data_IF_676391207001
#
_entry.id   IF_676391207001
#
_cell.length_a   1.000
_cell.length_b   1.000
_cell.length_c   1.000
_cell.angle_alpha   90.00
_cell.angle_beta   90.00
_cell.angle_gamma   90.00
#
_symmetry.space_group_name_H-M   'P 1'
#
loop_
_entity.id
_entity.type
_entity.pdbx_description
1 polymer ?
#
# COMPACT_ATOMS: atom_id res chain seq x y z
N UNK A 1 -19.56 20.08 9.28
CA UNK A 1 -20.93 18.61 8.48
C UNK A 1 -21.23 18.16 10.03
N UNK A 2 -22.16 18.46 10.12
CA UNK A 2 -23.05 17.71 11.40
C UNK A 2 -22.67 16.08 10.63
N UNK A 3 -21.93 15.07 11.43
CA UNK A 3 -21.93 13.78 11.17
C UNK A 3 -23.80 13.42 12.02
N UNK A 4 -24.54 12.44 10.81
CA UNK A 4 -25.53 11.70 11.43
C UNK A 4 -25.30 10.67 11.77
N UNK A 5 -25.08 10.77 13.27
CA UNK A 5 -24.43 9.67 14.22
C UNK A 5 -25.73 9.62 15.17
N UNK A 6 -25.94 8.20 15.33
CA UNK A 6 -27.62 7.33 15.60
C UNK A 6 -26.32 7.58 16.77
N UNK A 7 -27.46 7.48 18.21
CA UNK A 7 -27.09 7.40 19.51
C UNK A 7 -26.91 5.71 19.55
N UNK A 8 -26.30 5.34 20.90
CA UNK A 8 -26.05 3.86 21.35
C UNK A 8 -27.33 3.03 21.57
N UNK A 9 -28.56 4.03 22.38
CA UNK A 9 -29.52 3.72 22.92
C UNK A 9 -30.53 3.54 22.21
N UNK A 10 -30.81 3.84 20.71
CA UNK A 10 -31.69 3.65 19.57
C UNK A 10 -31.40 2.22 19.17
N UNK A 11 -30.37 1.26 19.33
CA UNK A 11 -30.51 0.05 19.31
C UNK A 11 -30.23 -1.02 19.87
N UNK A 12 -31.04 -2.01 19.85
CA UNK A 12 -31.25 -3.38 20.69
C UNK A 12 -30.31 -4.09 21.05
N UNK A 13 -30.63 -3.38 22.70
CA UNK A 13 -28.91 -4.33 23.52
C UNK A 13 -28.84 -5.52 23.33
N UNK A 14 -29.54 -6.54 22.77
CA UNK A 14 -28.70 -7.90 22.37
C UNK A 14 -27.24 -7.74 21.08
N UNK A 15 -27.49 -6.65 20.37
CA UNK A 15 -26.44 -6.40 19.37
C UNK A 15 -25.45 -5.41 19.60
N UNK A 16 -25.20 -4.94 20.96
CA UNK A 16 -24.26 -4.66 21.49
C UNK A 16 -23.10 -5.33 21.85
N UNK A 17 -22.37 -6.59 22.12
CA UNK A 17 -21.75 -7.64 22.11
C UNK A 17 -21.29 -7.40 20.25
N UNK A 18 -22.61 -7.66 19.90
CA UNK A 18 -21.69 -7.98 18.26
C UNK A 18 -21.10 -6.60 17.84
N UNK A 19 -21.36 -5.32 17.88
CA UNK A 19 -20.44 -4.31 17.50
C UNK A 19 -19.64 -4.08 18.75
N UNK A 20 -18.91 -4.93 19.70
CA UNK A 20 -17.72 -4.45 20.58
C UNK A 20 -16.87 -5.42 19.66
N UNK A 21 -17.63 -6.41 19.45
CA UNK A 21 -16.44 -7.73 19.09
C UNK A 21 -16.07 -7.24 17.54
N UNK A 22 -16.90 -5.98 16.57
CA UNK A 22 -16.45 -5.90 15.08
C UNK A 22 -15.31 -4.82 15.49
N UNK A 23 -15.59 -4.21 16.50
CA UNK A 23 -14.52 -2.80 17.27
C UNK A 23 -13.62 -3.06 17.46
N UNK A 24 -13.35 -3.94 18.05
CA UNK A 24 -12.02 -4.95 18.67
C UNK A 24 -11.30 -5.53 17.27
N UNK A 25 -11.98 -6.38 16.66
CA UNK A 25 -11.34 -6.88 15.42
C UNK A 25 -10.82 -5.41 13.95
N UNK A 26 -11.62 -4.35 14.31
CA UNK A 26 -11.09 -3.83 13.21
C UNK A 26 -9.67 -2.99 13.98
N UNK A 27 -9.74 -2.72 15.39
CA UNK A 27 -8.89 -1.79 16.22
C UNK A 27 -7.47 -2.92 15.83
N UNK A 28 -7.42 -4.56 15.75
CA UNK A 28 -6.71 -4.95 15.56
C UNK A 28 -5.97 -5.39 13.93
N UNK A 29 -6.86 -4.87 13.42
CA UNK A 29 -6.65 -5.22 11.47
C UNK A 29 -6.52 -3.32 11.37
N UNK A 30 -6.60 -2.25 12.03
CA UNK A 30 -6.34 -1.16 11.59
C UNK A 30 -4.10 -1.33 12.33
N UNK A 31 -4.14 -1.95 12.99
CA UNK A 31 -2.62 -1.50 13.77
C UNK A 31 -1.83 -2.93 13.01
N UNK A 32 -2.58 -4.16 12.38
CA UNK A 32 -1.40 -4.52 11.49
C UNK A 32 -1.28 -3.58 10.38
N UNK A 33 -2.22 -3.29 9.69
CA UNK A 33 -2.23 -1.57 8.85
C UNK A 33 -1.26 -0.76 8.72
N UNK A 34 -1.05 -0.53 9.79
CA UNK A 34 -0.05 0.56 10.31
C UNK A 34 0.81 0.14 9.95
N UNK A 35 1.17 -1.12 10.84
CA UNK A 35 2.84 -1.39 10.25
C UNK A 35 3.23 -2.26 9.00
N UNK A 36 1.90 -2.51 8.06
CA UNK A 36 2.11 -2.32 6.75
C UNK A 36 2.37 -1.78 5.91
N UNK A 37 1.93 -0.31 6.17
CA UNK A 37 2.12 0.98 5.71
C UNK A 37 3.56 1.57 6.52
N UNK A 38 4.13 1.37 7.45
CA UNK A 38 5.69 1.71 7.45
C UNK A 38 6.16 1.04 6.53
N UNK A 39 5.96 -0.13 6.83
CA UNK A 39 6.94 -1.44 5.93
C UNK A 39 6.68 -0.29 4.77
N UNK A 40 5.71 -0.40 3.59
CA UNK A 40 5.68 0.64 2.29
C UNK A 40 6.02 1.75 2.17
N UNK A 41 6.09 2.91 3.25
CA UNK A 41 6.71 3.75 3.43
C UNK A 41 8.18 3.71 3.15
N UNK A 42 9.18 2.61 3.61
CA UNK A 42 10.28 2.19 3.89
C UNK A 42 10.56 2.01 2.24
N UNK A 43 9.81 1.23 1.89
CA UNK A 43 9.97 0.65 0.68
C UNK A 43 10.07 2.13 -0.79
N UNK A 44 8.71 2.87 -0.55
CA UNK A 44 8.60 4.27 -1.44
C UNK A 44 9.95 4.88 -1.13
N UNK A 45 10.55 5.70 0.36
CA UNK A 45 11.73 6.10 0.35
C UNK A 45 12.77 5.49 -0.27
N UNK A 46 13.28 4.28 -0.46
CA UNK A 46 14.32 3.28 -1.07
C UNK A 46 14.03 3.51 -2.58
N UNK A 47 13.15 3.39 -2.85
CA UNK A 47 12.83 3.67 -4.68
C UNK A 47 13.17 5.10 -4.46
N UNK A 48 12.50 6.19 -4.00
CA UNK A 48 12.63 7.77 -4.21
C UNK A 48 14.23 7.65 -4.75
N UNK A 49 15.02 7.58 -3.51
CA UNK A 49 16.11 7.65 -3.35
C UNK A 49 16.89 6.88 -4.27
N UNK A 50 16.74 5.56 -5.04
CA UNK A 50 17.37 5.31 -6.03
C UNK A 50 16.87 5.73 -7.23
N UNK A 51 15.85 6.19 -7.39
CA UNK A 51 14.96 6.68 -8.44
C UNK A 51 15.66 8.39 -8.86
N UNK A 52 15.69 9.06 -7.98
CA UNK A 52 16.65 10.41 -8.31
C UNK A 52 18.09 9.97 -8.13
N UNK A 53 18.86 9.51 -7.80
CA UNK A 53 20.30 9.36 -7.98
C UNK A 53 20.43 8.54 -9.52
N UNK A 54 19.50 7.71 -10.20
CA UNK A 54 19.64 7.34 -11.47
C UNK A 54 19.25 7.69 -12.69
N UNK A 55 18.11 8.80 -12.44
CA UNK A 55 17.02 9.19 -13.49
C UNK A 55 17.50 9.47 -14.83
N UNK A 56 18.61 10.27 -14.36
CA UNK A 56 19.62 10.72 -15.76
C UNK A 56 20.63 9.74 -16.46
N UNK A 57 20.89 8.73 -16.01
CA UNK A 57 21.72 7.57 -16.59
C UNK A 57 20.80 6.65 -17.00
N UNK A 58 19.42 6.94 -16.55
CA UNK A 58 18.94 5.18 -17.14
C UNK A 58 17.60 5.93 -17.84
N UNK A 59 17.01 7.45 -18.29
CA UNK A 59 16.03 7.36 -18.70
C UNK A 59 15.53 6.82 -20.18
N UNK A 60 16.50 6.11 -20.92
CA UNK A 60 16.46 5.84 -22.15
C UNK A 60 15.87 4.83 -21.82
N UNK A 61 16.52 3.85 -20.69
CA UNK A 61 16.77 2.53 -20.64
C UNK A 61 15.15 1.69 -20.73
N UNK A 62 14.70 0.64 -21.01
CA UNK A 62 13.79 0.28 -20.90
C UNK A 62 12.84 -0.35 -20.03
N UNK A 63 14.31 -0.70 -19.26
CA UNK A 63 13.40 -1.21 -17.52
C UNK A 63 13.17 -0.06 -16.94
N UNK A 64 13.60 1.15 -17.21
CA UNK A 64 13.47 2.39 -16.26
C UNK A 64 11.94 2.84 -16.13
N UNK A 65 10.79 2.80 -17.36
CA UNK A 65 9.53 2.79 -17.15
C UNK A 65 8.86 1.83 -16.34
N UNK A 66 9.67 0.37 -15.94
CA UNK A 66 8.69 -0.41 -15.10
C UNK A 66 9.20 0.09 -13.99
N UNK A 67 10.21 0.65 -13.14
CA UNK A 67 10.84 1.35 -12.62
C UNK A 67 9.70 2.89 -11.76
N UNK A 68 9.70 3.32 -13.07
CA UNK A 68 8.57 4.74 -12.85
C UNK A 68 7.18 4.41 -12.14
N UNK A 69 6.70 3.24 -13.14
CA UNK A 69 4.85 2.73 -13.15
C UNK A 69 4.82 2.25 -11.44
N UNK A 70 6.15 1.55 -11.01
CA UNK A 70 5.93 0.56 -9.75
C UNK A 70 5.88 2.20 -8.79
N UNK A 71 7.21 3.21 -8.70
CA UNK A 71 6.97 4.23 -8.11
C UNK A 71 5.49 4.50 -8.14
N UNK A 72 5.10 5.16 -8.82
CA UNK A 72 3.42 5.60 -9.14
C UNK A 72 2.81 4.79 -8.46
N UNK A 73 2.68 3.52 -8.15
CA UNK A 73 1.94 2.87 -7.67
C UNK A 73 1.90 3.10 -6.44
N UNK A 74 3.31 2.85 -6.25
CA UNK A 74 3.25 2.96 -4.34
C UNK A 74 2.83 4.52 -3.77
N UNK A 75 3.10 5.24 -4.38
CA UNK A 75 2.76 7.04 -4.25
C UNK A 75 1.08 7.00 -4.17
N UNK A 76 0.54 6.25 -4.66
CA UNK A 76 -0.59 6.48 -5.05
C UNK A 76 -1.52 5.47 -3.78
N UNK A 77 -0.71 4.53 -3.61
CA UNK A 77 -1.45 3.93 -2.04
C UNK A 77 -1.35 4.51 -0.77
N UNK A 78 -0.26 5.44 -0.98
CA UNK A 78 0.12 6.11 0.04
C UNK A 78 -0.73 7.48 0.51
N UNK A 79 -1.25 8.27 -0.60
CA UNK A 79 -2.28 9.00 -0.44
C UNK A 79 -3.14 8.36 -0.58
N UNK A 80 -4.04 7.19 -0.46
CA UNK A 80 -5.01 7.06 -0.29
C UNK A 80 -5.58 7.15 1.43
N UNK A 81 -4.58 6.96 2.37
CA UNK A 81 -4.50 7.15 3.61
C UNK A 81 -5.41 6.21 4.06
N UNK A 82 -5.22 5.13 3.69
CA UNK A 82 -6.47 3.83 4.15
C UNK A 82 -6.34 4.43 6.26
N UNK A 83 -5.37 4.12 6.64
CA UNK A 83 -5.31 3.94 7.99
C UNK A 83 -5.77 5.05 8.49
N UNK A 84 -5.57 6.53 8.37
CA UNK A 84 -6.48 7.75 8.64
C UNK A 84 -7.83 7.36 8.56
N UNK A 85 -8.30 6.76 7.46
CA UNK A 85 -9.80 6.47 6.98
C UNK A 85 -10.57 5.53 7.85
N UNK A 86 -9.77 4.44 7.87
CA UNK A 86 -10.02 3.35 9.11
C UNK A 86 -10.08 4.25 10.67
N UNK A 87 -9.41 4.59 11.34
CA UNK A 87 -9.21 5.52 12.56
C UNK A 87 -10.20 6.20 12.26
N UNK A 88 -10.85 7.23 11.43
CA UNK A 88 -11.72 8.06 11.39
C UNK A 88 -13.04 7.33 11.68
N UNK A 89 -13.25 6.06 10.67
CA UNK A 89 -14.25 5.19 10.85
C UNK A 89 -14.42 4.86 12.30
N UNK A 90 -13.49 4.23 12.95
CA UNK A 90 -13.33 3.98 14.29
C UNK A 90 -13.91 5.34 14.97
N UNK A 91 -13.32 6.17 14.90
CA UNK A 91 -13.95 7.21 16.01
C UNK A 91 -15.21 8.02 15.64
N UNK A 92 -16.24 7.52 14.52
CA UNK A 92 -17.14 7.71 14.50
C UNK A 92 -18.40 7.26 15.51
N UNK A 93 -17.64 5.98 15.71
CA UNK A 93 -18.09 5.37 16.82
C UNK A 93 -18.23 5.40 18.42
N UNK A 94 -17.23 6.65 18.75
CA UNK A 94 -17.38 7.61 19.76
C UNK A 94 -17.53 8.83 19.58
N UNK A 95 -18.08 9.42 20.98
CA UNK A 95 -18.35 10.96 21.13
C UNK A 95 -16.78 11.47 21.43
N UNK A 96 -16.51 11.92 20.02
CA UNK A 96 -15.02 12.84 19.38
C UNK A 96 -15.16 14.34 20.13
N UNK A 97 -16.35 14.99 20.87
CA UNK A 97 -16.05 15.77 21.43
C UNK A 97 -15.00 15.88 22.62
N UNK A 98 -15.00 14.64 22.89
CA UNK A 98 -14.18 14.12 24.24
C UNK A 98 -12.89 14.13 23.85
N UNK A 99 -11.77 14.58 23.92
CA UNK A 99 -10.09 13.88 24.08
C UNK A 99 -9.71 12.96 23.23
N UNK A 100 -8.91 12.75 22.13
CA UNK A 100 -8.27 11.78 21.14
C UNK A 100 -7.77 10.76 22.38
N UNK A 101 -8.02 10.49 23.88
CA UNK A 101 -7.54 10.07 24.94
C UNK A 101 -8.64 8.96 25.39
N UNK A 102 -9.95 9.55 25.40
CA UNK A 102 -11.29 8.86 25.47
C UNK A 102 -12.03 7.71 24.66
N UNK A 103 -10.97 7.02 23.43
CA UNK A 103 -10.97 5.88 23.26
C UNK A 103 -11.29 4.49 24.58
N UNK A 104 -11.13 4.60 25.49
CA UNK A 104 -10.70 4.18 26.33
C UNK A 104 -12.10 3.49 26.97
N UNK A 105 -13.11 4.06 26.48
CA UNK A 105 -15.11 4.02 27.17
C UNK A 105 -15.54 3.20 26.10
N UNK A 106 -16.76 2.58 26.75
CA UNK A 106 -17.59 2.44 25.78
C UNK A 106 -18.20 2.99 24.32
N UNK A 107 -18.30 2.08 23.36
CA UNK A 107 -18.88 2.99 22.12
C UNK A 107 -20.40 3.47 22.54
N UNK A 108 -20.63 5.04 21.89
CA UNK A 108 -21.87 5.91 22.73
C UNK A 108 -22.36 6.08 21.40
N UNK A 109 -22.01 5.82 19.74
CA UNK A 109 -22.63 6.47 18.67
C UNK A 109 -22.09 5.24 17.44
N UNK A 110 -23.30 5.21 16.44
CA UNK A 110 -22.81 4.39 15.33
C UNK A 110 -23.26 5.13 14.49
N UNK A 111 -22.49 4.98 13.34
CA UNK A 111 -22.46 5.97 12.38
C UNK A 111 -23.40 5.77 11.02
N UNK A 112 -24.12 6.44 10.62
CA UNK A 112 -24.90 6.26 9.46
C UNK A 112 -24.87 5.48 7.95
N UNK A 113 -25.38 4.21 7.88
CA UNK A 113 -25.16 3.56 6.79
C UNK A 113 -24.63 4.07 5.43
N UNK A 114 -25.06 5.12 5.25
CA UNK A 114 -23.78 6.11 4.29
C UNK A 114 -22.70 5.80 4.44
N UNK A 115 -22.47 6.60 5.30
CA UNK A 115 -20.82 6.73 6.21
C UNK A 115 -19.74 5.14 6.21
N UNK A 116 -20.97 3.74 6.29
CA UNK A 116 -20.31 2.88 6.43
C UNK A 116 -19.65 2.24 4.89
N UNK A 117 -20.72 2.60 3.59
CA UNK A 117 -20.86 2.50 2.17
C UNK A 117 -19.70 3.43 1.80
N UNK A 118 -19.86 4.58 2.00
CA UNK A 118 -18.86 5.36 1.67
C UNK A 118 -17.23 4.86 2.14
N UNK A 119 -16.97 4.34 3.40
CA UNK A 119 -15.52 3.67 3.73
C UNK A 119 -15.65 2.35 2.69
N UNK A 120 -16.52 1.20 2.57
CA UNK A 120 -16.48 0.23 2.03
C UNK A 120 -16.13 0.38 0.46
N UNK A 121 -16.43 1.52 -0.04
CA UNK A 121 -16.34 2.05 -1.36
C UNK A 121 -14.49 2.43 -1.67
N UNK A 122 -14.40 3.30 -0.32
CA UNK A 122 -13.15 3.66 -0.31
C UNK A 122 -12.24 2.38 -0.08
N UNK A 123 -12.57 1.52 0.60
CA UNK A 123 -11.45 -0.14 0.76
C UNK A 123 -11.73 -0.67 -0.71
N UNK A 124 -12.28 -1.21 -1.12
CA UNK A 124 -13.03 -1.51 -2.89
C UNK A 124 -11.94 -1.09 -3.76
N UNK A 125 -11.66 0.08 -3.95
CA UNK A 125 -11.14 1.29 -4.49
C UNK A 125 -9.20 0.75 -3.83
N UNK A 126 -9.15 0.47 -3.08
CA UNK A 126 -7.70 0.31 -2.42
C UNK A 126 -7.60 -1.32 -2.57
N UNK A 127 -8.09 -1.87 -2.77
CA UNK A 127 -8.22 -3.19 -2.94
C UNK A 127 -7.92 -3.15 -4.65
N UNK A 128 -8.49 -2.60 -5.63
CA UNK A 128 -8.03 -2.29 -6.86
C UNK A 128 -7.08 -1.94 -7.22
N UNK A 129 -6.42 -1.31 -6.44
CA UNK A 129 -5.45 -0.59 -6.16
C UNK A 129 -3.98 -1.03 -6.29
N UNK A 130 -4.19 -2.04 -4.87
CA UNK A 130 -3.08 -2.79 -4.33
C UNK A 130 -2.81 -3.90 -5.04
N UNK A 131 -4.19 -4.70 -6.42
CA UNK A 131 -4.09 -5.61 -6.98
C UNK A 131 -3.52 -5.25 -8.74
N UNK A 132 -3.65 -3.89 -8.77
CA UNK A 132 -2.74 -3.46 -9.80
C UNK A 132 -1.07 -3.14 -9.51
N UNK A 133 -1.12 -2.80 -8.65
CA UNK A 133 0.34 -2.87 -8.24
C UNK A 133 1.00 -4.19 -8.23
N UNK A 134 0.54 -5.20 -7.28
CA UNK A 134 1.12 -6.65 -7.46
C UNK A 134 1.18 -7.08 -8.93
N UNK A 135 0.35 -6.87 -9.88
CA UNK A 135 0.40 -6.85 -10.94
C UNK A 135 2.19 -6.21 -11.81
N UNK A 136 1.84 -4.96 -11.24
CA UNK A 136 2.88 -4.27 -11.82
C UNK A 136 4.25 -4.49 -11.19
N UNK A 137 4.60 -5.21 -9.94
CA UNK A 137 5.94 -4.96 -9.54
C UNK A 137 6.12 -6.63 -10.09
N UNK A 138 5.15 -7.57 -9.89
CA UNK A 138 5.51 -9.20 -11.00
C UNK A 138 5.86 -8.75 -12.46
N UNK A 139 5.39 -7.69 -13.07
CA UNK A 139 5.89 -7.64 -14.08
C UNK A 139 7.44 -6.64 -14.28
N UNK A 140 7.31 -5.52 -13.59
CA UNK A 140 8.96 -5.34 -13.31
C UNK A 140 9.83 -5.99 -12.77
N UNK A 141 9.51 -6.84 -11.91
CA UNK A 141 10.44 -8.00 -11.21
C UNK A 141 11.01 -9.11 -12.65
N UNK A 142 10.17 -9.59 -13.39
CA UNK A 142 10.67 -10.50 -14.40
C UNK A 142 11.16 -9.47 -15.75
N UNK A 143 11.18 -7.59 -15.79
CA UNK A 143 11.65 -7.15 -16.65
C UNK A 143 13.21 -7.04 -16.11
N UNK A 144 13.22 -6.95 -14.76
CA UNK A 144 14.78 -6.41 -14.26
C UNK A 144 15.82 -7.75 -14.18
N UNK A 145 14.85 -8.80 -14.22
CA UNK A 145 15.64 -10.17 -14.07
C UNK A 145 16.21 -10.62 -15.85
N UNK A 146 15.46 -10.59 -16.28
CA UNK A 146 15.98 -10.41 -18.13
C UNK A 146 16.99 -8.99 -18.31
N UNK A 147 17.15 -8.12 -17.42
CA UNK A 147 17.87 -6.86 -18.00
C UNK A 147 19.16 -7.44 -17.37
N UNK A 148 19.48 -8.58 -16.20
CA UNK A 148 20.17 -9.05 -15.24
C UNK A 148 21.30 -9.73 -16.19
N UNK A 149 20.69 -10.27 -17.44
CA UNK A 149 21.26 -11.22 -18.26
C UNK A 149 22.24 -10.52 -19.14
N UNK A 150 22.48 -9.21 -19.24
CA UNK A 150 23.12 -8.61 -20.05
C UNK A 150 24.55 -7.90 -19.11
N UNK A 151 24.45 -8.25 -18.05
CA UNK A 151 25.65 -7.92 -17.04
C UNK A 151 25.72 -7.12 -16.96
N UNK A 152 24.98 -5.51 -17.44
CA UNK A 152 25.51 -4.64 -17.13
C UNK A 152 24.63 -3.92 -16.10
N UNK A 153 25.33 -3.10 -15.32
CA UNK A 153 24.45 -1.98 -14.31
C UNK A 153 23.99 -3.27 -13.22
N UNK A 154 24.56 -4.42 -13.16
CA UNK A 154 24.09 -5.64 -12.36
C UNK A 154 23.72 -5.30 -10.72
N UNK A 155 24.66 -4.58 -10.15
CA UNK A 155 23.80 -4.00 -8.72
C UNK A 155 22.97 -2.94 -8.57
N UNK A 156 22.14 -2.32 -9.61
CA UNK A 156 20.95 -1.67 -9.35
C UNK A 156 19.98 -2.21 -9.94
N UNK A 157 20.16 -3.20 -10.83
CA UNK A 157 19.14 -4.10 -11.21
C UNK A 157 18.75 -4.99 -10.05
N UNK A 158 19.95 -5.65 -9.45
CA UNK A 158 19.68 -6.57 -7.89
C UNK A 158 18.50 -5.98 -6.62
N UNK A 159 19.12 -4.40 -6.35
CA UNK A 159 18.15 -4.08 -5.70
C UNK A 159 16.76 -3.67 -6.40
N UNK A 160 16.14 -2.92 -7.73
CA UNK A 160 14.76 -2.80 -8.14
C UNK A 160 14.25 -4.35 -8.09
N UNK A 161 14.93 -5.46 -8.52
CA UNK A 161 15.17 -6.66 -8.02
C UNK A 161 14.01 -6.93 -6.93
N UNK A 162 14.90 -7.00 -5.66
CA UNK A 162 14.48 -6.88 -4.49
C UNK A 162 13.43 -6.33 -4.07
N UNK A 163 13.65 -4.40 -4.47
CA UNK A 163 12.45 -3.93 -4.12
C UNK A 163 11.39 -4.55 -5.30
N UNK A 164 11.02 -4.92 -6.18
CA UNK A 164 9.45 -5.15 -6.84
C UNK A 164 9.56 -6.43 -6.05
N UNK A 165 10.03 -7.02 -5.58
CA UNK A 165 9.50 -8.52 -5.26
C UNK A 165 8.78 -8.18 -3.77
N UNK A 166 10.02 -7.64 -2.41
CA UNK A 166 8.68 -6.72 -1.10
C UNK A 166 7.89 -6.10 -1.72
N UNK A 167 7.48 -5.28 -2.75
CA UNK A 167 6.91 -4.89 -2.63
C UNK A 167 5.39 -5.19 -3.47
N UNK A 168 5.97 -6.36 -3.90
CA UNK A 168 4.36 -7.33 -4.63
C UNK A 168 3.69 -8.10 -3.04
N UNK A 169 4.58 -8.98 -2.56
CA UNK A 169 4.51 -9.11 -1.19
C UNK A 169 3.46 -8.38 -0.41
N UNK A 170 4.55 -6.73 -0.29
CA UNK A 170 3.20 -6.36 0.67
C UNK A 170 2.01 -5.60 -0.09
N UNK A 171 1.87 -6.01 -1.39
CA UNK A 171 0.81 -5.32 -2.29
C UNK A 171 -0.63 -6.98 -1.26
N UNK A 172 0.23 -8.27 -1.67
CA UNK A 172 -0.48 -8.81 -1.07
C UNK A 172 -1.28 -8.87 0.00
N UNK A 173 -0.24 -8.66 1.01
CA UNK A 173 -0.75 -8.21 2.17
C UNK A 173 -1.16 -7.94 2.92
N UNK A 174 -1.41 -6.70 2.67
CA UNK A 174 -2.27 -5.44 2.28
C UNK A 174 -3.67 -5.43 2.05
N UNK A 175 -3.40 -6.19 0.84
CA UNK A 175 -4.97 -6.77 0.24
C UNK A 175 -5.88 -7.27 1.57
N UNK A 176 -5.16 -8.31 1.71
CA UNK A 176 -5.71 -9.42 3.05
C UNK A 176 -6.59 -8.75 4.38
N UNK A 177 -5.25 -7.99 4.75
CA UNK A 177 -5.72 -6.78 5.81
C UNK A 177 -6.54 -6.11 5.63
N UNK A 178 -6.83 -5.07 4.13
CA UNK A 178 -8.44 -4.68 3.61
C UNK A 178 -8.89 -5.15 3.52
N UNK A 179 -8.81 -6.66 2.91
CA UNK A 179 -10.51 -7.78 2.85
C UNK A 179 -10.87 -8.09 4.24
N UNK A 180 -10.22 -8.20 5.57
CA UNK A 180 -11.16 -8.06 6.55
C UNK A 180 -11.53 -6.64 7.33
N UNK A 181 -10.61 -5.72 7.13
CA UNK A 181 -11.49 -4.85 7.07
C UNK A 181 -13.01 -4.44 6.68
N UNK A 182 -13.27 -4.96 5.06
CA UNK A 182 -14.23 -4.76 4.01
C UNK A 182 -15.46 -5.86 5.24
N UNK A 183 -14.72 -7.04 5.30
CA UNK A 183 -15.54 -7.94 6.37
C UNK A 183 -16.39 -7.34 7.12
N UNK A 184 -15.44 -6.89 8.55
CA UNK A 184 -15.85 -6.55 9.62
C UNK A 184 -16.86 -5.01 9.35
N UNK A 185 -16.96 -4.17 8.28
CA UNK A 185 -17.39 -3.20 7.78
C UNK A 185 -18.81 -3.82 7.35
N UNK A 186 -19.24 -5.04 6.52
CA UNK A 186 -19.99 -5.24 5.96
C UNK A 186 -20.68 -5.73 7.26
N UNK A 187 -20.24 -6.69 8.25
CA UNK A 187 -21.00 -6.81 9.44
C UNK A 187 -21.71 -5.81 10.48
N UNK A 188 -20.83 -4.88 10.69
CA UNK A 188 -21.20 -3.74 10.78
C UNK A 188 -22.35 -2.95 10.32
N UNK A 189 -22.70 -2.90 9.02
CA UNK A 189 -23.87 -2.72 8.05
C UNK A 189 -25.38 -3.76 8.59
N UNK A 190 -24.80 -5.16 8.31
CA UNK A 190 -25.81 -6.04 8.84
C UNK A 190 -26.94 -6.04 10.01
N UNK A 191 -25.96 -5.29 11.24
CA UNK A 191 -25.96 -5.38 12.66
C UNK A 191 -26.49 -3.99 12.52
N UNK A 192 -26.51 -2.87 11.89
CA UNK A 192 -27.22 -1.57 12.00
C UNK A 192 -28.46 -1.22 10.68
N UNK A 193 -28.35 -2.40 10.13
CA UNK A 193 -29.76 -2.63 8.96
C UNK A 193 -30.71 -2.78 9.68
N UNK A 194 -30.66 -4.27 10.08
CA UNK A 194 -32.01 -5.09 10.66
C UNK A 194 -32.70 -4.43 12.06
N UNK A 195 -32.06 -3.28 12.09
CA UNK A 195 -32.37 -2.49 13.84
C UNK A 195 -33.87 -1.97 13.04
N UNK A 196 -33.32 -1.02 12.20
CA UNK A 196 -34.74 -0.46 11.26
C UNK A 196 -36.02 -1.06 10.93
N UNK A 197 -35.80 -2.37 10.58
CA UNK A 197 -36.68 -2.94 10.54
C UNK A 197 -37.99 -3.54 11.74
N UNK A 198 -36.70 -3.84 12.74
CA UNK A 198 -37.88 -4.52 14.19
C UNK A 198 -38.85 -2.50 14.93
N UNK A 199 -38.08 -1.72 14.51
CA UNK A 199 -38.48 -0.54 14.82
C UNK A 199 -39.65 -0.26 14.09
N UNK A 200 -40.11 -0.25 12.79
CA UNK A 200 -40.85 -0.65 12.06
C UNK A 200 -42.34 -1.68 12.45
N UNK A 201 -42.22 -2.47 13.28
CA UNK A 201 -42.93 -2.95 13.52
C UNK A 201 -44.41 -2.96 13.58
N UNK A 202 -45.21 -3.81 13.21
CA UNK A 202 -46.87 -3.57 12.91
C UNK A 202 -47.69 -2.72 13.79
N UNK A 203 -48.16 -2.23 13.65
CA UNK A 203 -49.10 -1.23 14.45
C UNK A 203 -49.64 -2.41 15.52
N UNK A 204 -50.54 -1.23 16.43
CA UNK A 204 -50.66 -1.66 17.68
C UNK A 204 -51.55 -3.35 17.53
N UNK A 205 -51.28 -4.31 17.76
CA UNK A 205 -51.81 -6.06 17.65
C UNK A 205 -52.16 -5.84 19.35
N UNK A 206 -53.76 -5.55 19.14
CA UNK A 206 -54.80 -5.56 20.63
C UNK A 206 -53.95 -6.98 21.35
N UNK A 207 -53.85 -6.70 22.83
CA UNK A 207 -54.08 -8.05 23.49
C UNK A 207 -54.54 -9.66 23.70
N UNK A 208 -53.76 -10.68 23.96
CA UNK A 208 -54.49 -11.34 24.59
C UNK A 208 -53.69 -11.94 25.25
N UNK A 209 -53.95 -12.40 26.40
CA UNK A 209 -53.61 -12.50 28.15
C UNK A 209 -52.65 -13.88 27.97
N UNK A 210 -51.34 -14.03 27.82
CA UNK A 210 -50.92 -15.21 28.13
C UNK A 210 -49.37 -15.31 29.28
N UNK A 211 -49.65 -16.13 29.99
CA UNK A 211 -48.79 -16.07 31.42
C UNK A 211 -47.38 -16.73 30.69
N UNK A 212 -46.53 -16.44 31.92
CA UNK A 212 -44.93 -16.14 32.05
C UNK A 212 -44.21 -17.39 32.97
N UNK A 213 -43.58 -18.18 31.62
CA UNK A 213 -42.80 -19.89 32.66
C UNK A 213 -41.31 -19.29 32.45
N UNK A 214 -40.50 -19.47 33.25
CA UNK A 214 -39.66 -19.22 33.61
C UNK A 214 -38.44 -20.36 32.84
N UNK A 215 -37.51 -19.92 32.33
CA UNK A 215 -36.04 -20.74 31.66
C UNK A 215 -35.27 -20.25 32.13
N UNK A 216 -34.19 -21.26 32.46
CA UNK A 216 -32.66 -20.60 33.00
C UNK A 216 -31.63 -20.94 31.79
N UNK A 217 -30.86 -20.48 31.52
CA UNK A 217 -29.98 -19.93 30.47
C UNK A 217 -28.35 -20.05 31.47
N UNK A 218 -27.85 -21.60 30.95
CA UNK A 218 -26.61 -22.10 30.99
C UNK A 218 -25.81 -20.97 29.90
N UNK A 219 -24.72 -20.47 29.96
CA UNK A 219 -24.11 -20.09 29.11
C UNK A 219 -22.67 -19.93 28.84
N UNK A 220 -22.17 -21.12 29.01
CA UNK A 220 -20.94 -21.50 28.65
C UNK A 220 -20.31 -21.08 27.27
N UNK A 221 -20.05 -20.11 26.50
CA UNK A 221 -19.36 -19.94 25.02
C UNK A 221 -18.11 -19.94 25.01
N UNK A 222 -17.19 -21.23 25.07
CA UNK A 222 -16.16 -21.22 24.82
C UNK A 222 -14.89 -20.45 23.72
N UNK A 223 -14.40 -19.89 24.44
CA UNK A 223 -13.45 -18.45 23.88
C UNK A 223 -12.47 -19.02 23.08
N UNK A 224 -12.78 -19.19 21.95
CA UNK A 224 -11.54 -19.76 20.83
C UNK A 224 -10.34 -19.29 20.77
N UNK A 225 -9.44 -20.47 21.54
CA UNK A 225 -7.71 -19.89 21.21
C UNK A 225 -7.55 -19.40 19.35
N UNK A 226 -7.55 -18.09 19.52
CA UNK A 226 -6.60 -17.60 18.38
C UNK A 226 -5.61 -17.77 19.22
N UNK A 227 -4.83 -18.56 18.77
CA UNK A 227 -2.99 -18.36 19.02
C UNK A 227 -2.31 -17.85 17.84
N UNK A 228 -1.58 -16.84 18.29
CA UNK A 228 -0.72 -15.63 17.70
C UNK A 228 0.65 -16.81 17.21
N UNK A 229 0.16 -17.36 15.77
CA UNK A 229 1.44 -17.80 15.24
C UNK A 229 2.64 -15.93 14.68
N UNK A 230 2.74 -15.31 15.70
CA UNK A 230 3.73 -14.41 15.43
C UNK A 230 5.18 -15.15 14.88
N UNK A 231 5.55 -15.56 13.64
CA UNK A 231 6.72 -15.96 13.68
C UNK A 231 7.83 -14.86 14.11
N UNK A 232 8.76 -15.31 15.30
CA UNK A 232 9.32 -15.68 15.86
C UNK A 232 10.88 -16.30 15.13
N UNK A 233 11.61 -15.76 13.83
CA UNK A 233 12.44 -16.02 12.87
C UNK A 233 13.94 -15.85 14.33
N UNK A 234 14.19 -17.09 15.36
CA UNK A 234 14.95 -17.52 15.69
C UNK A 234 16.05 -17.64 15.19
N UNK A 235 17.01 -16.90 14.60
CA UNK A 235 17.78 -17.44 13.65
C UNK A 235 18.77 -18.59 14.81
N UNK A 236 18.46 -19.90 14.68
CA UNK A 236 19.48 -20.95 14.44
C UNK A 236 20.97 -20.98 14.00
N UNK A 237 21.78 -20.68 13.92
CA UNK A 237 23.10 -21.11 13.63
C UNK A 237 23.60 -21.35 13.69
N UNK A 238 23.67 -22.80 12.72
CA UNK A 238 24.01 -24.41 12.25
C UNK A 238 25.36 -24.10 12.23
N UNK A 239 25.95 -24.45 12.93
CA UNK A 239 27.38 -24.77 12.49
C UNK A 239 27.57 -25.55 11.54
N UNK A 240 27.73 -25.71 10.34
CA UNK A 240 28.15 -26.71 9.45
C UNK A 240 29.51 -26.99 9.24
N UNK A 241 30.00 -28.11 10.03
CA UNK A 241 31.54 -29.10 9.64
C UNK A 241 31.74 -28.62 8.43
N UNK A 242 33.07 -29.23 8.32
CA UNK A 242 34.29 -29.03 7.22
C UNK A 242 34.09 -29.44 5.87
N UNK A 243 34.87 -28.66 5.20
CA UNK A 243 35.58 -29.17 3.84
C UNK A 243 35.03 -30.96 2.85
N UNK A 244 35.81 -30.28 1.37
CA UNK A 244 36.86 -30.60 0.57
C UNK A 244 36.88 -30.04 -0.08
N UNK A 245 38.64 -30.03 -0.01
CA UNK A 245 39.23 -28.98 -0.46
C UNK A 245 39.39 -29.83 -2.34
N UNK A 246 38.87 -29.00 -3.33
CA UNK A 246 39.18 -29.16 -4.97
C UNK A 246 40.38 -28.28 -5.38
N UNK A 247 41.04 -29.23 -5.83
CA UNK A 247 41.84 -28.91 -6.57
C UNK A 247 42.40 -27.93 -8.14
N UNK A 248 43.02 -26.99 -8.16
CA UNK A 248 43.32 -26.41 -9.41
C UNK A 248 43.21 -27.19 -10.91
N UNK A 249 41.92 -27.33 -11.80
CA UNK A 249 42.31 -27.89 -12.73
C UNK A 249 42.69 -27.04 -13.99
N UNK A 250 44.19 -27.24 -14.57
CA UNK A 250 44.81 -26.27 -15.62
C UNK A 250 43.98 -26.16 -16.69
N UNK A 251 44.75 -25.15 -17.73
CA UNK A 251 44.46 -24.99 -18.77
C UNK A 251 43.60 -25.54 -20.08
N UNK A 252 42.51 -24.20 -20.71
CA UNK A 252 42.58 -24.42 -21.77
C UNK A 252 42.84 -23.04 -22.56
N UNK A 253 44.14 -22.79 -23.14
CA UNK A 253 43.88 -21.54 -23.94
C UNK A 253 43.17 -21.88 -25.20
N UNK A 254 41.89 -21.52 -25.20
CA UNK A 254 41.75 -21.04 -27.09
C UNK A 254 41.01 -20.01 -27.29
N UNK A 255 41.95 -19.43 -28.03
CA UNK A 255 41.65 -17.65 -28.59
C UNK A 255 40.48 -18.11 -29.58
N UNK A 256 39.68 -16.87 -29.32
CA UNK A 256 38.36 -16.82 -30.27
C UNK A 256 38.82 -16.20 -31.93
N UNK A 257 38.76 -16.52 -33.26
CA UNK A 257 38.87 -15.62 -33.93
C UNK A 257 38.03 -14.65 -33.85
N UNK A 258 38.51 -13.16 -35.02
CA UNK A 258 38.06 -12.09 -34.76
C UNK A 258 36.81 -11.89 -35.98
N UNK A 259 36.34 -11.67 -35.00
CA UNK A 259 34.38 -11.12 -35.71
C UNK A 259 34.61 -9.47 -36.63
N UNK A 260 34.96 -9.39 -37.65
CA UNK A 260 35.09 -8.75 -38.88
C UNK A 260 33.58 -7.85 -38.53
N UNK A 261 33.34 -6.93 -37.92
CA UNK A 261 31.99 -6.21 -38.30
C UNK A 261 32.26 -5.19 -39.38
N UNK A 262 31.33 -5.32 -40.35
CA UNK A 262 31.34 -4.23 -41.26
C UNK A 262 30.82 -3.03 -40.92
N UNK A 263 31.78 -2.18 -41.47
CA UNK A 263 31.92 -0.67 -41.08
C UNK A 263 30.17 -0.03 -41.81
N UNK A 264 29.48 0.41 -41.57
CA UNK A 264 28.36 1.03 -41.87
C UNK A 264 28.53 2.35 -42.36
N UNK A 265 28.51 2.44 -43.95
CA UNK A 265 29.01 3.92 -44.07
C UNK A 265 27.47 4.78 -44.06
N UNK A 266 27.86 5.68 -42.74
CA UNK A 266 26.86 6.92 -42.43
C UNK A 266 26.52 7.82 -43.41
N UNK A 267 25.86 8.31 -44.26
CA UNK A 267 25.65 8.58 -45.51
C UNK A 267 25.28 10.45 -44.68
N UNK A 268 25.93 11.28 -44.93
CA UNK A 268 26.68 12.98 -44.70
C UNK A 268 25.49 13.07 -45.54
N UNK A 269 23.86 13.36 -45.27
CA UNK A 269 22.60 14.41 -46.06
C UNK A 269 23.28 15.99 -45.82
N UNK A 270 23.96 16.16 -47.03
CA UNK A 270 24.13 17.31 -47.03
C UNK A 270 23.22 18.16 -47.43
N UNK A 271 22.87 19.47 -46.30
CA UNK A 271 22.47 20.63 -46.59
C UNK A 271 23.04 21.75 -47.26
N UNK A 272 22.13 21.99 -47.57
CA UNK A 272 22.53 23.44 -48.67
C UNK A 272 22.43 24.34 -47.81
N UNK A 273 23.80 25.72 -47.03
CA UNK A 273 23.52 26.89 -46.60
C UNK A 273 22.46 27.95 -47.34
N UNK A 274 21.16 28.29 -47.21
CA UNK A 274 20.73 29.13 -47.85
C UNK A 274 20.93 30.28 -47.14
N UNK A 275 21.11 31.47 -47.83
CA UNK A 275 21.85 32.66 -48.26
C UNK A 275 21.78 33.41 -46.94
N UNK A 276 22.95 34.09 -46.56
CA UNK A 276 22.97 35.50 -45.51
C UNK A 276 22.42 36.48 -45.67
N UNK A 277 21.55 37.23 -44.70
CA UNK A 277 21.25 38.14 -44.82
C UNK A 277 21.45 39.47 -43.48
N UNK A 278 21.54 40.52 -43.73
CA UNK A 278 22.62 41.17 -42.69
C UNK A 278 22.11 40.99 -41.27
N UNK A 279 23.30 41.41 -40.69
CA UNK A 279 23.21 41.28 -39.18
C UNK A 279 22.42 42.44 -38.58
N UNK A 280 21.06 42.43 -38.22
CA UNK A 280 20.54 43.46 -36.98
C UNK A 280 20.95 43.15 -35.63
N UNK A 281 21.32 44.64 -35.23
CA UNK A 281 22.50 44.54 -34.01
C UNK A 281 21.41 43.92 -32.88
N UNK A 282 21.40 42.98 -32.23
CA UNK A 282 20.73 42.01 -31.36
C UNK A 282 21.50 43.08 -30.21
N UNK A 283 20.56 43.56 -28.88
CA UNK A 283 20.90 44.41 -27.64
C UNK A 283 20.74 43.07 -26.60
N UNK A 284 22.04 43.27 -26.07
CA UNK A 284 22.69 42.53 -25.42
C UNK A 284 21.91 42.17 -23.78
N UNK A 285 21.52 41.12 -24.02
CA UNK A 285 20.13 40.23 -23.12
C UNK A 285 21.10 40.63 -21.74
N UNK A 286 20.73 41.32 -20.87
CA UNK A 286 21.13 41.06 -19.34
C UNK A 286 20.86 39.72 -18.49
N UNK A 287 22.59 38.69 -18.60
CA UNK A 287 22.30 37.48 -17.90
C UNK A 287 20.96 37.90 -16.61
N UNK A 288 19.68 37.23 -16.33
CA UNK A 288 18.88 36.79 -15.70
C UNK A 288 19.29 36.28 -14.48
N UNK A 289 19.73 35.91 -13.52
CA UNK A 289 20.19 35.40 -12.32
C UNK A 289 18.39 34.44 -12.66
N UNK A 290 19.23 33.25 -11.86
CA UNK A 290 18.53 32.23 -12.03
C UNK A 290 17.82 32.09 -10.70
N UNK A 291 16.55 32.05 -10.52
CA UNK A 291 16.02 31.84 -8.66
C UNK A 291 16.48 30.86 -8.42
N UNK A 292 17.40 31.19 -7.07
CA UNK A 292 18.09 29.88 -6.58
C UNK A 292 16.99 29.01 -5.68
N UNK A 293 17.11 27.67 -6.03
CA UNK A 293 15.99 26.55 -5.50
C UNK A 293 16.31 26.19 -4.18
N UNK A 294 15.91 26.33 -3.51
CA UNK A 294 15.86 25.90 -1.70
C UNK A 294 16.82 24.73 -1.35
N UNK A 295 17.14 23.77 -2.53
CA UNK A 295 18.02 22.76 -2.46
C UNK A 295 18.96 23.36 -2.28
N UNK A 296 19.80 24.24 -3.35
CA UNK A 296 20.97 25.00 -3.15
C UNK A 296 21.49 25.69 -2.00
N UNK A 297 20.80 26.02 -1.13
CA UNK A 297 20.58 26.13 0.25
C UNK A 297 20.84 25.16 1.66
N UNK A 298 20.36 23.79 1.07
CA UNK A 298 20.45 22.80 1.94
C UNK A 298 22.15 21.86 1.95
N UNK A 299 22.33 22.58 0.26
CA UNK A 299 23.42 21.81 -0.12
C UNK A 299 24.53 22.39 -0.26
N UNK A 300 24.71 23.81 0.04
CA UNK A 300 26.08 24.86 -0.06
C UNK A 300 26.77 24.69 -1.72
N UNK A 301 26.56 25.12 -2.36
CA UNK A 301 26.52 24.92 -3.60
C UNK A 301 26.64 26.61 -4.34
#
# INVERSE_FOLDING_TARGET
MASDQTARASLHPSRHGSIDIELKALKIHSRRLQSLLTIHATELQVLHRLYYKNKNQHRGALFWRNVTEMRRFLEKIEKLKLLDSTNSLRSTFYDTTQNINAIKGPWTHYPNERTLVKFLDHCNIAVKLLDKMSERSLIAYRSFHRSLQSAAFLQILLMFVAIASRAGTLATELIDTVRLIISCTNRLILITIHNKDELAGPGPIQNSDAKPQPMDVDNSVDLLSISQAIGVMTTQQKTAQSAPVISPTQDSNAAPPPITVPKTVVYKTRIEPKQLSEPVPIPKKKKRKAPRNEIDDIFGF
#
